data_IF_126888471962
#
_entry.id   IF_126888471962
#
_cell.length_a   1.000
_cell.length_b   1.000
_cell.length_c   1.000
_cell.angle_alpha   90.00
_cell.angle_beta   90.00
_cell.angle_gamma   90.00
#
_symmetry.space_group_name_H-M   'P 1'
#
loop_
_entity.id
_entity.type
_entity.pdbx_description
1 polymer ?
#
# COMPACT_ATOMS: atom_id res chain seq x y z
N UNK A 1 -7.36 0.08 27.17
CA UNK A 1 -8.83 0.53 26.15
C UNK A 1 -9.71 -0.67 26.75
N UNK A 2 -10.85 -0.07 26.69
CA UNK A 2 -11.90 -1.77 26.39
C UNK A 2 -11.61 -2.44 25.04
N UNK A 3 -11.97 -3.61 24.88
CA UNK A 3 -11.81 -4.46 23.74
C UNK A 3 -12.52 -3.95 22.64
N UNK A 4 -13.95 -4.05 22.98
CA UNK A 4 -15.17 -2.74 22.50
C UNK A 4 -14.32 -1.96 21.73
N UNK A 5 -14.05 -1.19 22.24
CA UNK A 5 -13.55 0.37 21.95
C UNK A 5 -12.24 0.14 20.80
N UNK A 6 -11.49 -0.79 21.27
CA UNK A 6 -10.21 -1.06 20.21
C UNK A 6 -10.61 -1.92 19.06
N UNK A 7 -12.21 -2.51 18.93
CA UNK A 7 -12.38 -3.15 18.02
C UNK A 7 -12.95 -1.83 17.09
N UNK A 8 -14.02 -1.07 17.71
CA UNK A 8 -14.80 0.18 16.93
C UNK A 8 -13.52 1.04 16.44
N UNK A 9 -12.46 1.40 17.24
CA UNK A 9 -11.43 2.08 16.42
C UNK A 9 -10.92 1.60 14.65
N UNK A 10 -10.55 0.14 15.80
CA UNK A 10 -10.07 -0.42 14.00
C UNK A 10 -11.00 -0.41 12.62
N UNK A 11 -12.03 -0.44 12.97
CA UNK A 11 -13.47 -0.33 12.15
C UNK A 11 -13.51 0.74 11.31
N UNK A 12 -13.07 2.29 12.32
CA UNK A 12 -13.25 3.12 12.04
C UNK A 12 -11.81 3.90 10.99
N UNK A 13 -10.16 3.32 11.19
CA UNK A 13 -9.30 2.95 10.84
C UNK A 13 -9.13 2.50 9.09
N UNK A 14 -9.96 1.28 9.32
CA UNK A 14 -10.47 0.63 7.98
C UNK A 14 -11.35 1.19 7.15
N UNK A 15 -12.17 1.69 7.69
CA UNK A 15 -13.40 2.39 6.71
C UNK A 15 -13.02 3.31 6.10
N UNK A 16 -12.45 4.59 7.16
CA UNK A 16 -11.71 5.83 6.64
C UNK A 16 -10.63 5.53 5.33
N UNK A 17 -9.66 4.37 5.88
CA UNK A 17 -8.95 4.37 5.00
C UNK A 17 -9.07 3.84 3.43
N UNK A 18 -10.42 2.73 3.65
CA UNK A 18 -11.02 2.42 2.28
C UNK A 18 -11.86 3.71 1.41
N UNK A 19 -12.33 4.43 2.41
CA UNK A 19 -12.77 5.50 1.66
C UNK A 19 -12.07 6.48 0.95
N UNK A 20 -10.98 6.88 1.34
CA UNK A 20 -9.82 7.68 1.33
C UNK A 20 -9.25 7.69 -0.22
N UNK A 21 -9.22 5.82 -0.58
CA UNK A 21 -8.21 5.40 -1.18
C UNK A 21 -9.37 5.87 -2.75
N UNK A 22 -10.37 5.24 -2.65
CA UNK A 22 -11.65 4.89 -3.35
C UNK A 22 -12.17 6.63 -3.75
N UNK A 23 -11.74 8.11 -2.84
CA UNK A 23 -12.54 9.23 -3.07
C UNK A 23 -11.32 9.45 -4.16
N UNK A 24 -10.01 9.46 -3.48
CA UNK A 24 -9.00 9.57 -4.74
C UNK A 24 -9.14 9.15 -6.14
N UNK A 25 -9.51 7.92 -5.95
CA UNK A 25 -9.49 7.23 -7.66
C UNK A 25 -11.13 8.00 -8.28
N UNK A 26 -12.24 8.50 -7.29
CA UNK A 26 -13.21 8.96 -7.83
C UNK A 26 -13.07 10.18 -8.70
N UNK A 27 -11.98 11.22 -7.59
CA UNK A 27 -11.68 12.05 -7.69
C UNK A 27 -10.69 12.17 -9.42
N UNK A 28 -9.60 11.11 -9.56
CA UNK A 28 -9.03 11.28 -10.88
C UNK A 28 -10.05 10.78 -11.87
N UNK A 29 -11.25 10.18 -11.80
CA UNK A 29 -12.42 9.79 -13.14
C UNK A 29 -13.02 11.06 -12.98
N UNK A 30 -13.48 12.01 -12.34
CA UNK A 30 -13.96 12.83 -12.43
C UNK A 30 -13.15 13.82 -13.50
N UNK A 31 -11.67 14.12 -13.24
CA UNK A 31 -11.19 15.09 -14.22
C UNK A 31 -11.16 14.60 -15.14
N UNK A 32 -10.83 12.98 -15.61
CA UNK A 32 -10.87 12.67 -16.69
C UNK A 32 -12.24 12.59 -17.58
N UNK A 33 -13.76 13.16 -17.09
CA UNK A 33 -14.70 13.70 -17.39
C UNK A 33 -15.33 14.89 -17.27
N UNK A 34 -13.97 16.18 -17.34
CA UNK A 34 -13.60 17.15 -17.47
C UNK A 34 -14.44 18.12 -16.00
N UNK A 35 -14.71 17.42 -14.90
CA UNK A 35 -15.47 17.76 -14.37
C UNK A 35 -14.70 17.78 -12.87
N UNK A 36 -14.06 19.38 -12.89
CA UNK A 36 -12.88 19.50 -12.04
C UNK A 36 -13.29 20.06 -10.56
N UNK A 37 -14.76 20.39 -10.87
CA UNK A 37 -14.88 20.74 -9.36
C UNK A 37 -15.67 19.54 -8.52
N UNK A 38 -15.76 18.51 -8.97
CA UNK A 38 -16.02 17.40 -8.44
C UNK A 38 -14.69 16.43 -7.96
N UNK A 39 -13.93 16.62 -8.85
CA UNK A 39 -12.80 16.05 -8.46
C UNK A 39 -11.95 17.05 -7.02
N UNK A 40 -12.34 17.82 -7.05
CA UNK A 40 -11.54 18.91 -6.19
C UNK A 40 -12.55 18.68 -4.67
N UNK A 41 -14.00 18.11 -4.88
CA UNK A 41 -14.64 17.77 -3.72
C UNK A 41 -13.88 16.12 -3.20
N UNK A 42 -13.95 15.41 -4.03
CA UNK A 42 -13.45 13.61 -3.57
C UNK A 42 -12.09 14.32 -3.22
N UNK A 43 -11.33 14.83 -3.33
CA UNK A 43 -10.04 15.01 -2.77
C UNK A 43 -9.99 15.64 -1.61
N UNK A 44 -10.98 16.74 -1.64
CA UNK A 44 -11.27 17.56 0.01
C UNK A 44 -11.15 16.46 0.75
N UNK A 45 -12.43 15.64 0.56
CA UNK A 45 -13.16 14.97 1.46
C UNK A 45 -12.22 13.29 1.62
N UNK A 46 -11.39 12.82 0.74
CA UNK A 46 -10.61 12.01 0.60
C UNK A 46 -9.38 12.53 2.04
N UNK A 47 -9.30 14.14 1.58
CA UNK A 47 -8.03 13.72 2.83
C UNK A 47 -9.02 14.26 4.44
N UNK A 48 -9.96 14.78 4.50
CA UNK A 48 -10.65 14.42 5.52
C UNK A 48 -10.85 13.19 6.25
N UNK A 49 -10.91 12.30 5.61
CA UNK A 49 -11.09 10.70 5.90
C UNK A 49 -10.24 10.58 6.16
N UNK A 50 -8.90 10.55 5.52
CA UNK A 50 -6.83 10.60 6.27
C UNK A 50 -6.84 11.07 7.94
N UNK A 51 -7.66 11.97 7.96
CA UNK A 51 -7.40 12.87 9.13
C UNK A 51 -8.02 12.20 10.27
N UNK A 52 -9.25 11.13 10.03
CA UNK A 52 -10.54 10.62 11.26
C UNK A 52 -9.66 9.00 11.15
N UNK A 53 -9.15 8.52 10.11
CA UNK A 53 -8.16 7.05 10.02
C UNK A 53 -6.92 7.28 10.96
N UNK A 54 -6.00 8.44 10.88
CA UNK A 54 -4.67 8.69 12.06
C UNK A 54 -5.45 9.04 13.36
N UNK A 55 -6.09 9.30 13.69
CA UNK A 55 -7.04 10.03 14.72
C UNK A 55 -7.50 8.52 15.61
N UNK A 56 -8.03 7.66 14.50
CA UNK A 56 -7.90 6.34 15.12
C UNK A 56 -6.79 5.26 15.17
N UNK A 57 -5.83 5.28 14.59
CA UNK A 57 -4.61 4.66 14.45
C UNK A 57 -3.62 5.33 15.79
N UNK A 58 -4.02 6.71 16.15
CA UNK A 58 -3.55 7.12 17.60
C UNK A 58 -4.01 6.89 18.81
N UNK A 59 -5.50 6.85 18.16
CA UNK A 59 -6.25 5.90 19.89
C UNK A 59 -6.10 4.73 20.13
N UNK A 60 -5.92 3.88 18.90
CA UNK A 60 -5.02 2.33 19.40
C UNK A 60 -3.35 2.34 19.72
N UNK A 61 -2.46 3.65 19.21
CA UNK A 61 -1.39 3.55 20.04
C UNK A 61 -0.56 2.75 19.22
N UNK A 62 -1.01 2.90 17.78
CA UNK A 62 -0.15 1.69 16.55
C UNK A 62 0.82 2.83 16.07
N UNK A 63 1.20 4.21 16.07
CA UNK A 63 1.83 4.72 15.57
C UNK A 63 3.25 5.24 16.46
N UNK A 64 4.14 3.91 16.89
CA UNK A 64 5.40 3.99 17.66
C UNK A 64 6.06 4.88 16.76
N UNK A 65 7.69 4.66 17.62
CA UNK A 65 8.91 5.18 17.34
C UNK A 65 9.09 4.16 15.66
N UNK A 66 9.93 4.72 14.91
CA UNK A 66 10.42 4.12 13.80
C UNK A 66 10.85 2.96 13.62
N UNK A 67 11.78 2.23 14.73
CA UNK A 67 12.49 1.09 14.71
C UNK A 67 11.16 0.42 15.25
N UNK A 68 10.32 0.54 16.10
CA UNK A 68 9.20 -0.59 15.81
C UNK A 68 8.06 -0.33 15.00
N UNK A 69 7.85 0.81 14.42
CA UNK A 69 7.17 0.87 12.98
C UNK A 69 7.82 0.22 11.49
N UNK A 70 8.79 0.26 11.58
CA UNK A 70 9.65 -0.68 10.30
C UNK A 70 9.41 -2.22 11.07
N UNK A 71 9.87 -2.65 12.08
CA UNK A 71 9.60 -3.83 12.81
C UNK A 71 8.07 -4.22 12.43
N UNK A 72 6.83 -3.49 12.45
CA UNK A 72 5.66 -4.10 12.40
C UNK A 72 5.01 -4.10 10.35
N UNK A 73 5.81 -3.13 9.90
CA UNK A 73 6.08 -3.08 8.80
C UNK A 73 5.99 -4.56 8.18
N UNK A 74 7.70 -4.26 8.34
CA UNK A 74 8.24 -5.73 7.71
C UNK A 74 7.39 -7.59 8.08
N UNK A 75 6.74 -7.22 9.49
CA UNK A 75 6.46 -8.44 10.05
C UNK A 75 4.89 -8.63 9.28
N UNK A 76 4.25 -7.11 9.01
CA UNK A 76 2.66 -7.15 8.06
C UNK A 76 3.17 -7.38 6.79
N UNK A 77 3.87 -6.56 6.26
CA UNK A 77 3.99 -7.42 4.31
C UNK A 77 4.62 -8.79 4.37
N UNK A 78 5.53 -9.73 5.11
CA UNK A 78 5.65 -11.07 5.27
C UNK A 78 4.41 -11.90 5.36
N UNK A 79 3.54 -11.69 6.47
CA UNK A 79 2.31 -12.32 6.89
C UNK A 79 1.66 -12.14 5.51
N UNK A 80 1.29 -10.55 5.10
CA UNK A 80 0.25 -10.61 3.54
C UNK A 80 1.07 -11.57 2.61
N UNK A 81 2.14 -11.84 1.93
CA UNK A 81 2.65 -12.35 1.30
C UNK A 81 2.52 -13.55 1.41
N UNK A 82 2.94 -14.16 2.44
CA UNK A 82 3.00 -15.85 2.58
C UNK A 82 1.94 -16.40 2.88
N UNK A 83 0.30 -15.54 3.58
CA UNK A 83 -1.06 -16.47 4.53
C UNK A 83 -1.93 -15.73 3.19
N UNK A 84 -1.98 -14.49 2.96
CA UNK A 84 -3.21 -14.03 2.91
C UNK A 84 -3.23 -14.09 1.55
N UNK A 85 -2.12 -13.87 0.18
CA UNK A 85 -1.73 -14.30 -1.24
C UNK A 85 -2.10 -15.78 -1.38
N UNK A 86 -1.27 -17.00 -0.61
CA UNK A 86 -1.38 -18.07 -0.65
C UNK A 86 -3.01 -18.27 -0.51
N UNK A 87 -3.75 -17.85 0.41
CA UNK A 87 -4.97 -18.13 0.53
C UNK A 87 -5.99 -17.62 -1.25
N UNK A 88 -5.52 -16.49 -1.63
CA UNK A 88 -6.30 -16.06 -2.55
C UNK A 88 -5.69 -16.69 -3.69
N UNK A 89 -4.28 -17.08 -4.36
CA UNK A 89 -3.99 -17.47 -5.48
C UNK A 89 -4.63 -19.19 -5.45
N UNK A 90 -4.99 -19.90 -4.20
CA UNK A 90 -5.32 -20.82 -4.34
C UNK A 90 -6.97 -20.57 -4.71
N UNK A 91 -7.61 -19.77 -4.01
CA UNK A 91 -8.69 -19.70 -3.89
C UNK A 91 -9.09 -19.00 -6.22
N UNK A 92 -8.08 -18.07 -6.41
CA UNK A 92 -8.51 -17.99 -7.81
C UNK A 92 -8.15 -19.19 -8.72
N UNK A 93 -7.17 -20.15 -8.21
CA UNK A 93 -6.63 -21.50 -9.22
C UNK A 93 -7.85 -22.38 -9.00
N UNK A 94 -8.48 -22.56 -7.71
CA UNK A 94 -10.05 -23.17 -8.16
C UNK A 94 -11.44 -22.58 -8.49
N UNK A 95 -11.52 -21.00 -8.85
CA UNK A 95 -12.59 -20.76 -9.63
C UNK A 95 -12.33 -20.73 -11.17
N UNK A 96 -10.81 -20.83 -11.15
CA UNK A 96 -10.19 -20.81 -12.43
C UNK A 96 -10.52 -19.66 -13.49
N UNK A 97 -9.90 -18.27 -12.35
CA UNK A 97 -9.48 -16.95 -13.02
C UNK A 97 -8.63 -16.85 -13.47
N UNK A 98 -8.19 -16.27 -14.17
CA UNK A 98 -6.32 -15.86 -14.63
C UNK A 98 -6.34 -14.69 -15.03
N UNK A 99 -7.44 -13.65 -14.97
CA UNK A 99 -7.17 -12.37 -14.18
C UNK A 99 -6.79 -12.30 -12.44
N UNK A 100 -7.82 -12.68 -11.99
CA UNK A 100 -7.50 -12.89 -10.44
C UNK A 100 -5.94 -13.70 -10.39
N UNK A 101 -5.57 -14.31 -9.98
CA UNK A 101 -4.50 -15.43 -10.42
C UNK A 101 -3.04 -14.48 -10.67
N UNK A 102 -3.10 -13.90 -11.94
CA UNK A 102 -1.86 -12.67 -12.29
C UNK A 102 -2.17 -11.52 -11.46
N UNK A 103 -3.05 -10.90 -10.64
CA UNK A 103 -3.14 -9.39 -10.17
C UNK A 103 -2.27 -10.09 -8.37
N UNK A 104 -2.95 -11.63 -8.21
CA UNK A 104 -2.41 -11.67 -6.81
C UNK A 104 -1.06 -12.47 -6.33
N UNK A 105 -0.60 -12.57 -7.89
CA UNK A 105 0.70 -13.31 -8.09
C UNK A 105 1.65 -11.93 -8.15
N UNK A 106 1.11 -10.83 -9.19
CA UNK A 106 2.19 -9.83 -8.55
C UNK A 106 2.02 -8.99 -7.01
N UNK A 107 1.17 -9.04 -7.32
CA UNK A 107 0.33 -8.26 -5.32
C UNK A 107 1.83 -8.95 -4.40
N UNK A 108 2.03 -10.70 -4.65
CA UNK A 108 2.10 -11.03 -3.55
C UNK A 108 3.93 -11.02 -3.91
N UNK A 109 4.21 -11.30 -5.02
CA UNK A 109 5.54 -10.73 -5.27
C UNK A 109 6.11 -9.37 -4.83
N UNK A 110 5.38 -8.48 -4.98
CA UNK A 110 5.57 -7.26 -5.05
C UNK A 110 5.52 -6.78 -2.85
N UNK A 111 4.64 -7.26 -2.30
CA UNK A 111 4.98 -7.20 -0.55
C UNK A 111 5.97 -8.17 -0.43
N UNK A 112 7.19 -9.40 -0.83
CA UNK A 112 8.52 -9.94 -0.42
C UNK A 112 9.23 -8.70 -1.00
N UNK A 113 9.22 -7.72 -1.91
CA UNK A 113 9.51 -6.66 -2.18
C UNK A 113 9.98 -5.91 -1.11
N UNK A 114 9.13 -5.76 -0.78
CA UNK A 114 8.28 -4.29 0.57
C UNK A 114 8.84 -5.04 1.80
N UNK A 115 9.15 -6.39 2.05
CA UNK A 115 9.30 -6.75 3.40
C UNK A 115 10.61 -6.56 3.19
N UNK A 116 11.94 -6.95 2.22
CA UNK A 116 13.33 -6.56 2.04
C UNK A 116 13.47 -5.57 1.90
N UNK A 117 12.87 -4.70 1.37
CA UNK A 117 13.14 -3.21 1.90
C UNK A 117 13.28 -2.60 3.55
N UNK A 118 12.21 -3.14 4.24
CA UNK A 118 11.77 -2.90 5.06
C UNK A 118 13.06 -3.66 6.26
N UNK A 119 13.70 -4.62 5.87
CA UNK A 119 14.59 -5.37 6.31
C UNK A 119 15.80 -4.70 6.22
N UNK A 120 15.89 -4.55 4.77
CA UNK A 120 17.19 -2.96 4.76
C UNK A 120 17.00 -2.24 5.42
N UNK A 121 15.91 -1.30 5.78
CA UNK A 121 15.92 -0.59 6.38
C UNK A 121 16.26 -0.57 7.70
N UNK A 122 16.09 -1.56 8.31
CA UNK A 122 16.56 -2.01 9.54
C UNK A 122 17.61 -1.85 10.48
N UNK A 123 18.35 -2.81 8.89
CA UNK A 123 20.00 -2.87 9.27
C UNK A 123 20.75 -1.93 8.74
N UNK A 124 20.12 -0.73 8.24
CA UNK A 124 20.61 0.48 8.31
C UNK A 124 19.92 1.89 8.99
N UNK A 125 19.25 1.23 9.88
CA UNK A 125 18.83 2.65 10.89
C UNK A 125 19.62 3.80 11.50
N UNK A 126 20.90 3.32 11.13
CA UNK A 126 22.47 4.05 11.66
C UNK A 126 22.93 4.63 10.54
N UNK A 127 23.01 4.41 9.25
CA UNK A 127 23.40 4.88 8.38
C UNK A 127 22.73 5.78 7.60
N UNK A 128 23.51 7.52 7.28
CA UNK A 128 22.79 7.92 6.61
C UNK A 128 22.43 7.32 5.27
N UNK A 129 21.80 7.33 4.68
CA UNK A 129 21.71 6.59 3.13
C UNK A 129 20.86 7.17 2.35
N UNK A 130 20.96 8.68 1.82
CA UNK A 130 20.51 9.05 0.35
C UNK A 130 19.98 7.81 -0.57
N UNK A 131 18.86 7.76 -1.09
CA UNK A 131 19.14 7.15 -2.53
C UNK A 131 17.60 7.07 -2.72
N UNK A 132 17.07 7.17 -4.37
CA UNK A 132 15.87 7.21 -4.76
C UNK A 132 15.32 6.20 -5.03
N UNK A 133 13.98 6.34 -4.79
CA UNK A 133 12.68 4.92 -4.62
C UNK A 133 12.67 5.24 -6.36
N UNK A 134 11.92 4.36 -6.89
CA UNK A 134 11.26 4.37 -8.34
C UNK A 134 10.31 3.17 -8.22
N UNK A 135 8.81 4.10 -7.85
CA UNK A 135 7.98 3.11 -7.99
C UNK A 135 6.87 2.70 -9.19
N UNK A 136 6.35 0.94 -9.74
CA UNK A 136 6.27 1.01 -10.86
C UNK A 136 5.02 1.05 -10.35
N UNK A 137 3.82 2.02 -11.67
CA UNK A 137 2.49 2.16 -11.28
C UNK A 137 1.65 0.71 -11.64
N UNK A 138 2.47 -0.06 -12.40
CA UNK A 138 1.02 -1.13 -12.94
C UNK A 138 0.93 -2.14 -11.70
N UNK A 139 1.91 -2.59 -10.54
CA UNK A 139 1.76 -3.56 -10.03
C UNK A 139 2.32 -2.60 -8.45
N UNK A 140 3.01 -2.04 -8.16
CA UNK A 140 3.52 -1.36 -7.20
C UNK A 140 5.22 -1.63 -6.87
N UNK A 141 5.64 -2.71 -7.50
CA UNK A 141 7.00 -2.72 -7.41
C UNK A 141 8.08 -1.44 -7.12
N UNK A 142 8.90 -1.67 -6.16
CA UNK A 142 9.48 -0.67 -5.70
C UNK A 142 11.11 -1.34 -5.72
N UNK A 143 12.25 0.04 -6.56
CA UNK A 143 13.46 -0.25 -7.08
C UNK A 143 14.09 0.19 -6.04
N UNK A 144 14.84 0.34 -5.32
CA UNK A 144 15.93 1.07 -4.20
C UNK A 144 17.04 1.46 -5.62
N UNK A 145 17.49 2.60 -5.52
CA UNK A 145 18.74 3.41 -6.53
C UNK A 145 18.61 3.54 -7.84
N UNK A 146 17.75 2.48 -8.50
CA UNK A 146 18.20 2.45 -9.90
C UNK A 146 16.64 2.17 -10.89
N UNK A 147 16.46 3.14 -11.16
CA UNK A 147 15.11 3.18 -12.16
C UNK A 147 15.08 1.46 -13.30
N UNK A 148 14.52 0.59 -12.92
CA UNK A 148 14.49 -0.23 -14.23
C UNK A 148 14.57 0.14 -15.74
N UNK A 149 14.68 -0.58 -16.72
CA UNK A 149 13.99 -0.23 -17.97
C UNK A 149 12.88 -1.16 -17.91
N UNK A 150 12.93 -2.22 -17.70
CA UNK A 150 11.14 -3.19 -17.44
C UNK A 150 11.31 -3.55 -15.95
N UNK A 151 9.85 -3.96 -15.38
CA UNK A 151 9.09 -4.04 -14.39
C UNK A 151 9.96 -5.80 -14.23
N UNK A 152 10.27 -5.80 -13.06
CA UNK A 152 10.89 -7.76 -13.14
C UNK A 152 9.40 -8.59 -12.46
N UNK A 153 8.70 -7.33 -12.10
CA UNK A 153 7.51 -8.35 -11.75
C UNK A 153 6.22 -8.31 -12.73
N UNK A 154 6.09 -7.20 -13.31
CA UNK A 154 4.99 -6.94 -14.16
C UNK A 154 5.05 -6.82 -16.12
N UNK A 155 6.61 -7.12 -15.91
CA UNK A 155 7.02 -6.31 -17.45
C UNK A 155 7.10 -5.19 -17.77
N UNK A 156 5.82 -4.18 -17.02
CA UNK A 156 6.16 -2.65 -17.44
C UNK A 156 7.14 -1.72 -17.51
N UNK A 157 7.04 -1.38 -19.08
CA UNK A 157 8.19 -0.01 -19.64
C UNK A 157 8.87 0.61 -18.71
N UNK A 158 9.53 1.57 -18.66
CA UNK A 158 10.32 2.26 -18.06
C UNK A 158 9.23 3.52 -17.24
N UNK A 159 9.14 4.03 -18.43
CA UNK A 159 8.06 5.37 -18.54
C UNK A 159 6.77 4.69 -17.84
N UNK A 160 6.42 3.71 -16.85
CA UNK A 160 5.45 3.24 -15.73
C UNK A 160 6.22 3.59 -14.37
N UNK A 161 7.43 4.07 -14.36
CA UNK A 161 7.87 4.35 -13.09
C UNK A 161 8.02 5.61 -12.38
N UNK A 162 7.27 5.84 -11.48
CA UNK A 162 7.38 7.19 -10.15
C UNK A 162 8.39 7.40 -9.35
N UNK A 163 9.64 8.13 -9.85
CA UNK A 163 10.40 8.91 -8.85
C UNK A 163 9.90 9.50 -7.35
N UNK A 164 10.54 9.22 -6.61
CA UNK A 164 10.57 9.40 -4.77
C UNK A 164 11.77 9.83 -4.34
#
# INVERSE_FOLDING_TARGET
MDDRLKEAFYKVYEGEAKAALRLRLFGKKAEEEGLPQIAQLFRVIAFSEEIHGERALRMLKEINDTETNLKESFASETRVAEVAYDHFLKLAGEIGDPAATHIFSHSRDVEDVHANLYKKAMNHLMEERETTYYVCRVCGYVSDGVCPDTCPVCSAPRDQFVEF
#
